data_IF_372595671933
#
_entry.id   IF_372595671933
#
_cell.length_a   1.000
_cell.length_b   1.000
_cell.length_c   1.000
_cell.angle_alpha   90.00
_cell.angle_beta   90.00
_cell.angle_gamma   90.00
#
_symmetry.space_group_name_H-M   'P 1'
#
loop_
_entity.id
_entity.type
_entity.pdbx_description
1 polymer ?
#
# COMPACT_ATOMS: atom_id res chain seq x y z
N UNK A 1 -8.79 -19.73 -4.96
CA UNK A 1 -8.07 -18.84 -4.85
C UNK A 1 -8.44 -18.03 -3.91
N UNK A 2 -9.79 -17.40 -3.37
CA UNK A 2 -9.48 -16.53 -2.12
C UNK A 2 -9.34 -17.41 -1.12
N UNK A 3 -8.79 -17.97 -0.79
CA UNK A 3 -8.77 -18.91 0.55
C UNK A 3 -7.19 -19.14 0.55
N UNK A 4 -6.20 -19.19 -1.08
CA UNK A 4 -4.94 -18.90 -0.93
C UNK A 4 -4.40 -17.52 -0.78
N UNK A 5 -5.42 -16.30 -1.15
CA UNK A 5 -4.84 -15.45 -1.02
C UNK A 5 -4.99 -14.71 0.77
N UNK A 6 -5.47 -15.48 1.49
CA UNK A 6 -6.02 -14.62 2.48
C UNK A 6 -4.87 -15.74 3.32
N UNK A 7 -4.37 -16.39 3.45
CA UNK A 7 -3.48 -17.77 3.39
C UNK A 7 -1.36 -17.17 3.39
N UNK A 8 -1.79 -16.58 2.48
CA UNK A 8 -0.35 -16.18 1.99
C UNK A 8 0.02 -14.77 2.30
N UNK A 9 -0.91 -14.11 2.20
CA UNK A 9 -0.77 -12.43 3.08
C UNK A 9 -0.13 -12.06 4.46
N UNK A 10 -0.74 -13.30 5.68
CA UNK A 10 0.48 -13.06 6.58
C UNK A 10 1.80 -13.39 6.58
N UNK A 11 2.03 -14.67 5.93
CA UNK A 11 3.22 -15.22 5.92
C UNK A 11 4.14 -13.88 4.94
N UNK A 12 3.21 -13.47 3.50
CA UNK A 12 4.27 -12.83 3.20
C UNK A 12 4.28 -11.38 3.73
N UNK A 13 3.52 -10.49 4.90
CA UNK A 13 3.83 -9.48 5.34
C UNK A 13 4.89 -9.59 6.32
N UNK A 14 5.00 -11.13 7.06
CA UNK A 14 6.29 -11.32 7.83
C UNK A 14 7.55 -11.15 7.07
N UNK A 15 7.64 -12.27 6.02
CA UNK A 15 8.94 -12.59 5.13
C UNK A 15 9.04 -10.78 4.41
N UNK A 16 8.45 -9.85 4.24
CA UNK A 16 8.89 -8.48 3.49
C UNK A 16 10.33 -7.68 4.23
N UNK A 17 10.39 -7.96 5.69
CA UNK A 17 11.35 -7.30 6.94
C UNK A 17 12.72 -8.24 6.51
N UNK A 18 12.47 -9.95 5.80
CA UNK A 18 13.48 -10.53 6.18
C UNK A 18 14.60 -10.83 4.99
N UNK A 19 14.13 -9.86 3.84
CA UNK A 19 14.79 -9.79 2.33
C UNK A 19 14.47 -8.08 1.84
N UNK A 20 15.66 -7.90 0.76
CA UNK A 20 15.60 -6.91 0.24
C UNK A 20 14.26 -7.03 -0.70
N UNK A 21 13.64 -5.73 -0.52
CA UNK A 21 12.48 -5.97 -1.61
C UNK A 21 11.89 -6.34 -3.07
N UNK A 22 13.08 -5.92 -3.90
CA UNK A 22 13.65 -6.19 -5.10
C UNK A 22 14.10 -8.05 -5.38
N UNK A 23 14.11 -8.30 -4.46
CA UNK A 23 14.02 -10.46 -4.29
C UNK A 23 12.80 -10.72 -3.76
N UNK A 24 12.23 -10.26 -2.67
CA UNK A 24 11.29 -10.74 -1.83
C UNK A 24 9.77 -10.64 -2.89
N UNK A 25 9.72 -9.24 -3.87
CA UNK A 25 8.66 -9.23 -4.95
C UNK A 25 8.65 -10.76 -5.68
N UNK A 26 9.47 -11.63 -6.01
CA UNK A 26 9.15 -12.57 -6.58
C UNK A 26 8.87 -13.93 -5.61
N UNK A 27 9.06 -13.66 -4.77
CA UNK A 27 8.35 -15.11 -4.10
C UNK A 27 7.53 -15.36 -4.12
N UNK A 28 6.19 -14.08 -4.14
CA UNK A 28 4.61 -13.90 -3.89
C UNK A 28 4.30 -13.46 -5.24
N UNK A 29 2.81 -13.98 -5.60
CA UNK A 29 2.16 -13.81 -6.73
C UNK A 29 2.04 -12.27 -7.02
N UNK A 30 1.81 -11.54 -8.08
CA UNK A 30 1.35 -10.07 -8.01
C UNK A 30 0.59 -9.74 -7.20
N UNK A 31 -0.42 -10.17 -7.04
CA UNK A 31 -1.79 -9.15 -5.92
C UNK A 31 -1.16 -9.13 -4.65
N UNK A 32 -0.68 -10.34 -4.26
CA UNK A 32 -0.12 -10.94 -3.01
C UNK A 32 1.34 -9.38 -2.94
N UNK A 33 1.63 -9.61 -3.39
CA UNK A 33 3.00 -8.72 -3.76
C UNK A 33 2.56 -7.15 -3.53
N UNK A 34 1.49 -6.86 -4.26
CA UNK A 34 0.50 -5.57 -4.30
C UNK A 34 0.04 -5.41 -2.90
N UNK A 35 -0.65 -6.02 -2.28
CA UNK A 35 -1.67 -6.11 -1.34
C UNK A 35 -0.41 -5.55 0.12
N UNK A 36 0.35 -6.78 0.14
CA UNK A 36 1.52 -6.77 1.22
C UNK A 36 2.48 -5.19 1.39
N UNK A 37 2.83 -4.93 -0.17
CA UNK A 37 3.32 -3.62 0.09
C UNK A 37 2.44 -2.58 0.79
N UNK A 38 1.10 -2.27 0.20
CA UNK A 38 0.49 -1.51 0.56
C UNK A 38 0.38 -1.41 2.03
N UNK A 39 0.39 -2.46 2.72
CA UNK A 39 -0.17 -2.59 3.87
C UNK A 39 0.92 -2.10 4.43
N UNK A 40 2.50 -3.10 4.26
CA UNK A 40 3.85 -2.39 4.62
C UNK A 40 4.01 -0.62 4.44
N UNK A 41 3.04 0.18 3.33
CA UNK A 41 3.45 1.56 3.69
C UNK A 41 2.82 2.08 4.67
N UNK A 42 1.57 1.60 4.66
CA UNK A 42 0.93 2.00 5.69
C UNK A 42 1.16 2.35 7.38
N UNK A 43 2.17 1.09 7.68
CA UNK A 43 3.08 0.33 8.40
C UNK A 43 4.21 1.44 8.77
N UNK A 44 4.67 1.70 7.94
CA UNK A 44 5.76 2.59 8.05
C UNK A 44 5.35 3.68 8.00
N UNK A 45 4.85 4.33 7.42
CA UNK A 45 3.94 5.65 8.02
C UNK A 45 3.74 5.86 9.29
N UNK A 46 2.85 5.08 9.50
CA UNK A 46 2.26 4.99 11.54
C UNK A 46 3.39 4.64 12.14
N UNK A 47 4.71 3.93 11.68
CA UNK A 47 5.80 3.90 13.00
C UNK A 47 6.51 5.42 12.64
N UNK A 48 6.42 6.06 11.06
CA UNK A 48 7.00 7.23 11.23
C UNK A 48 6.32 8.26 12.07
N UNK A 49 5.38 8.44 11.93
CA UNK A 49 4.10 9.13 13.15
C UNK A 49 4.63 9.13 14.22
N UNK A 50 4.60 7.63 14.78
CA UNK A 50 4.74 7.14 16.04
C UNK A 50 6.00 8.17 16.96
N UNK A 51 7.24 7.74 15.43
CA UNK A 51 8.36 8.60 16.44
C UNK A 51 8.74 9.63 16.04
N UNK A 52 7.59 10.75 15.43
CA UNK A 52 7.78 12.05 15.39
C UNK A 52 7.12 12.54 16.48
N UNK A 53 5.75 11.77 16.85
CA UNK A 53 5.52 12.13 18.26
C UNK A 53 6.63 11.67 19.20
N UNK A 54 7.71 10.72 19.81
CA UNK A 54 8.66 10.70 20.39
C UNK A 54 9.95 11.88 20.28
N UNK A 55 9.80 12.68 19.53
CA UNK A 55 10.28 13.64 19.05
C UNK A 55 11.36 13.67 18.02
N UNK A 56 11.09 12.28 17.24
CA UNK A 56 12.01 12.25 16.06
C UNK A 56 11.71 13.35 15.21
N UNK A 57 12.16 14.71 15.02
CA UNK A 57 11.15 15.68 13.93
C UNK A 57 12.06 15.52 12.35
N UNK A 58 12.68 13.92 11.85
CA UNK A 58 13.27 13.97 10.95
C UNK A 58 11.97 12.38 10.18
N UNK A 59 11.91 11.90 11.20
CA UNK A 59 11.29 10.30 11.08
C UNK A 59 10.53 10.54 9.63
N UNK A 60 9.92 11.57 9.50
CA UNK A 60 8.83 10.93 8.30
C UNK A 60 9.91 11.46 6.54
N UNK A 61 10.56 12.19 7.09
CA UNK A 61 11.68 12.65 6.11
C UNK A 61 12.44 11.81 5.44
N UNK A 62 12.81 11.08 6.65
CA UNK A 62 14.28 9.95 6.52
C UNK A 62 13.00 8.52 5.75
N UNK A 63 11.71 8.44 6.31
CA UNK A 63 11.22 7.39 5.70
C UNK A 63 10.81 7.72 4.41
N UNK A 64 10.61 8.83 3.62
CA UNK A 64 10.65 9.54 2.35
C UNK A 64 12.06 9.03 1.60
N UNK A 65 12.97 9.35 1.79
CA UNK A 65 14.20 8.70 1.13
C UNK A 65 14.41 7.29 1.75
N UNK A 66 13.87 6.61 1.96
CA UNK A 66 13.73 5.02 2.34
C UNK A 66 12.96 4.48 0.62
N UNK A 67 11.71 5.38 0.68
CA UNK A 67 10.87 5.22 -0.37
C UNK A 67 11.14 5.24 -1.50
N UNK A 68 12.24 6.24 -1.42
CA UNK A 68 12.76 6.55 -3.05
C UNK A 68 13.87 5.41 -3.22
N UNK A 69 14.99 5.13 -2.09
CA UNK A 69 15.75 3.84 -2.85
C UNK A 69 15.25 2.65 -2.92
N UNK A 70 14.12 2.53 -2.16
CA UNK A 70 13.00 1.23 -2.59
C UNK A 70 12.73 1.34 -4.41
N UNK A 71 12.15 2.33 -4.66
CA UNK A 71 11.43 3.19 -5.71
C UNK A 71 12.85 2.57 -6.96
N UNK A 72 13.80 3.44 -6.67
CA UNK A 72 14.84 3.06 -7.83
C UNK A 72 15.55 1.41 -7.68
N UNK A 73 15.48 1.02 -6.68
CA UNK A 73 15.76 -0.22 -7.27
C UNK A 73 14.56 -1.50 -7.39
N UNK A 74 13.74 -0.99 -7.51
CA UNK A 74 12.61 -1.90 -8.13
C UNK A 74 12.63 -0.58 -9.93
N UNK A 75 12.81 0.38 -10.28
CA UNK A 75 13.35 0.62 -11.54
C UNK A 75 14.24 0.31 -12.13
N UNK A 76 15.66 0.18 -11.25
CA UNK A 76 16.73 -0.79 -11.74
C UNK A 76 16.04 -2.10 -12.56
N UNK A 77 15.32 -2.86 -11.76
CA UNK A 77 15.13 -4.07 -12.04
C UNK A 77 14.35 -4.55 -13.59
N UNK A 78 13.32 -3.13 -13.75
CA UNK A 78 12.92 -2.99 -14.83
C UNK A 78 13.66 -2.64 -16.36
N UNK A 79 14.74 -2.41 -15.33
CA UNK A 79 16.00 -1.63 -16.90
C UNK A 79 16.76 -3.62 -17.21
N UNK A 80 16.83 -4.35 -16.40
CA UNK A 80 16.54 -5.61 -16.76
C UNK A 80 16.13 -6.51 -17.36
N UNK A 81 16.58 -7.87 -17.60
CA UNK A 81 15.97 -9.16 -18.54
C UNK A 81 14.81 -9.59 -17.50
N UNK A 82 13.33 -9.49 -17.95
CA UNK A 82 12.63 -10.49 -16.90
C UNK A 82 11.40 -10.20 -17.69
N UNK A 83 10.80 -11.49 -17.38
CA UNK A 83 9.36 -11.98 -17.84
C UNK A 83 7.91 -10.91 -18.03
N UNK A 84 7.32 -10.92 -18.77
CA UNK A 84 6.19 -10.48 -19.16
C UNK A 84 5.61 -10.32 -17.96
N UNK A 85 5.05 -11.50 -17.67
CA UNK A 85 4.81 -10.97 -15.94
C UNK A 85 5.27 -10.37 -14.99
N UNK A 86 6.92 -10.96 -14.66
CA UNK A 86 7.04 -10.11 -13.86
C UNK A 86 7.79 -8.64 -14.03
N UNK A 87 7.37 -8.24 -15.22
CA UNK A 87 7.74 -6.70 -15.30
C UNK A 87 6.72 -6.20 -15.57
N UNK A 88 5.10 -6.94 -15.70
CA UNK A 88 3.94 -6.24 -15.43
C UNK A 88 3.74 -6.47 -13.62
N UNK A 89 3.90 -7.02 -13.31
CA UNK A 89 4.02 -6.96 -11.95
C UNK A 89 4.76 -5.92 -11.04
N UNK A 90 6.22 -5.91 -11.21
CA UNK A 90 6.98 -4.72 -11.19
C UNK A 90 6.73 -3.47 -11.43
N UNK A 91 5.81 -2.98 -12.68
CA UNK A 91 5.30 -1.67 -13.26
C UNK A 91 4.29 -1.44 -12.12
N UNK A 92 3.68 -2.47 -12.20
CA UNK A 92 2.15 -2.18 -10.90
C UNK A 92 2.87 -1.69 -9.84
N UNK A 93 3.71 -2.55 -9.01
CA UNK A 93 4.25 -1.93 -7.82
C UNK A 93 4.83 -0.35 -8.14
N UNK A 94 5.27 -0.28 -8.94
CA UNK A 94 6.49 1.17 -9.13
C UNK A 94 5.66 1.96 -9.54
N UNK A 95 4.26 1.78 -10.20
CA UNK A 95 3.11 3.49 -10.05
C UNK A 95 2.78 3.32 -8.76
N UNK A 96 2.19 2.11 -7.84
CA UNK A 96 1.66 2.76 -6.88
C UNK A 96 2.58 3.36 -5.36
N UNK A 97 3.97 2.67 -5.42
CA UNK A 97 5.03 3.43 -5.04
C UNK A 97 5.43 4.77 -5.41
N UNK A 98 4.93 5.13 -6.33
CA UNK A 98 5.24 6.87 -7.12
C UNK A 98 4.41 7.41 -6.33
N UNK A 99 2.83 7.10 -6.20
CA UNK A 99 1.97 7.74 -5.37
C UNK A 99 2.10 7.37 -3.81
N UNK A 100 2.39 6.54 -3.29
CA UNK A 100 2.76 6.56 -2.10
C UNK A 100 3.91 7.22 -1.48
N UNK A 101 5.04 7.70 -2.92
CA UNK A 101 6.31 8.72 -2.26
C UNK A 101 5.45 10.04 -2.11
N UNK A 102 4.62 10.07 -3.34
CA UNK A 102 4.24 11.24 -3.54
C UNK A 102 2.97 12.18 -2.21
N UNK A 103 2.41 11.03 -1.80
CA UNK A 103 1.47 11.60 -0.91
C UNK A 103 2.71 11.74 0.57
N UNK A 104 4.03 10.96 0.83
CA UNK A 104 4.69 11.35 2.03
C UNK A 104 5.38 12.58 1.44
N UNK A 105 5.55 12.78 0.28
CA UNK A 105 6.02 14.27 -0.04
C UNK A 105 5.67 15.39 0.56
N UNK A 106 3.92 15.48 -0.35
CA UNK A 106 3.31 16.14 0.60
C UNK A 106 2.72 16.22 1.86
N UNK A 107 2.72 15.37 2.36
CA UNK A 107 2.64 15.20 4.06
C UNK A 107 3.61 16.20 4.65
N UNK A 108 5.00 15.94 4.34
CA UNK A 108 6.18 16.96 4.49
C UNK A 108 6.16 17.86 4.37
N UNK A 109 5.97 18.54 2.82
CA UNK A 109 5.94 19.85 2.24
C UNK A 109 4.83 20.52 3.45
N UNK A 110 3.39 20.01 3.74
CA UNK A 110 2.82 20.71 4.70
C UNK A 110 2.55 20.26 5.87
N UNK A 111 3.36 19.91 6.84
CA UNK A 111 4.24 19.81 7.63
C UNK A 111 3.45 19.17 8.64
N UNK A 112 2.92 17.89 8.23
CA UNK A 112 1.90 16.98 8.63
C UNK A 112 2.19 16.18 10.10
N UNK A 113 2.22 16.80 11.16
CA UNK A 113 2.90 16.08 12.29
C UNK A 113 2.22 14.51 13.16
N UNK A 114 0.44 14.63 12.69
CA UNK A 114 -0.12 13.60 13.32
C UNK A 114 -0.49 12.96 12.33
N UNK A 115 -1.10 11.51 12.67
CA UNK A 115 -1.82 10.43 12.04
C UNK A 115 -3.09 10.66 11.76
N UNK A 116 -3.69 11.82 13.07
CA UNK A 116 -4.78 11.92 12.47
C UNK A 116 -5.49 13.29 11.34
N UNK A 117 -3.94 14.28 10.90
CA UNK A 117 -4.58 14.59 9.98
C UNK A 117 -5.22 14.44 9.16
N UNK A 118 -6.27 14.71 8.13
CA UNK A 118 -6.86 14.52 6.94
C UNK A 118 -6.40 14.33 5.84
N UNK A 119 -5.13 14.62 5.28
CA UNK A 119 -3.92 14.78 4.74
C UNK A 119 -3.83 12.83 4.31
N UNK A 120 -3.40 12.40 5.19
CA UNK A 120 -3.52 10.83 5.62
C UNK A 120 -4.28 10.39 5.47
N UNK A 121 -5.36 10.77 6.48
CA UNK A 121 -6.64 9.94 6.86
C UNK A 121 -7.54 9.81 4.83
N UNK A 122 -7.13 10.58 4.32
CA UNK A 122 -7.94 10.64 3.26
C UNK A 122 -7.50 9.48 1.89
N UNK A 123 -6.42 8.66 2.56
CA UNK A 123 -5.53 8.16 1.53
C UNK A 123 -6.38 6.76 2.17
N UNK A 124 -5.83 5.43 0.84
CA UNK A 124 -6.23 4.36 1.12
C UNK A 124 -5.17 3.41 2.18
N UNK A 125 -5.37 3.28 3.31
CA UNK A 125 -4.95 2.14 3.73
C UNK A 125 -5.12 1.02 4.00
N UNK A 126 -4.37 0.28 4.03
CA UNK A 126 -4.42 -0.97 4.01
C UNK A 126 -3.83 -1.57 5.29
N UNK A 127 -4.29 -2.71 5.88
CA UNK A 127 -3.92 -3.23 7.51
C UNK A 127 -4.34 -4.49 7.81
N UNK A 128 -3.04 -5.50 7.89
CA UNK A 128 -3.34 -6.45 8.58
C UNK A 128 -4.06 -6.61 9.74
N UNK A 129 -4.71 -6.92 10.39
CA UNK A 129 -5.23 -7.45 11.32
C UNK A 129 -4.96 -8.85 12.15
N UNK A 130 -3.91 -8.99 12.99
CA UNK A 130 -3.34 -9.95 13.42
C UNK A 130 -4.88 -11.02 14.31
N UNK A 131 -5.74 -10.02 14.90
CA UNK A 131 -6.34 -10.98 15.46
C UNK A 131 -7.68 -11.50 14.66
N UNK A 132 -8.25 -10.51 13.65
CA UNK A 132 -9.39 -10.87 12.86
C UNK A 132 -8.84 -12.26 11.50
N UNK A 133 -7.10 -12.34 11.43
CA UNK A 133 -6.77 -12.69 10.44
C UNK A 133 -7.10 -12.02 8.93
N UNK A 134 -7.77 -11.07 8.80
CA UNK A 134 -8.26 -9.71 8.05
C UNK A 134 -7.02 -9.13 7.12
N UNK A 135 -7.48 -8.66 6.33
CA UNK A 135 -6.71 -7.43 5.97
C UNK A 135 -8.20 -6.75 5.50
N UNK A 136 -7.95 -5.11 6.13
CA UNK A 136 -8.83 -4.27 6.13
C UNK A 136 -8.47 -2.97 4.99
N UNK A 137 -9.76 -2.41 4.50
CA UNK A 137 -8.86 -0.82 3.89
C UNK A 137 -9.59 -0.25 4.70
N UNK A 138 -8.85 0.84 4.90
CA UNK A 138 -9.07 1.92 5.86
C UNK A 138 -9.31 3.20 4.86
N UNK A 139 -10.05 4.27 4.95
CA UNK A 139 -10.05 5.38 4.04
C UNK A 139 -11.20 6.24 5.51
N UNK A 140 -10.89 7.49 5.57
CA UNK A 140 -10.89 8.23 6.62
C UNK A 140 -11.62 7.60 7.90
N UNK A 141 -12.73 8.12 7.85
CA UNK A 141 -13.40 6.97 9.15
C UNK A 141 -14.03 5.65 8.70
N UNK A 142 -14.13 5.23 7.35
CA UNK A 142 -14.62 4.17 6.78
C UNK A 142 -13.43 2.78 7.35
N UNK A 143 -14.24 1.72 7.34
CA UNK A 143 -13.41 0.42 7.45
C UNK A 143 -13.96 -0.66 6.85
N UNK A 144 -13.53 -1.69 5.59
CA UNK A 144 -14.06 -2.30 4.47
C UNK A 144 -12.70 -3.64 5.16
N UNK A 145 -13.57 -4.91 5.10
CA UNK A 145 -12.75 -6.05 4.69
C UNK A 145 -12.57 -5.91 3.80
N UNK A 146 -11.41 -6.68 3.35
CA UNK A 146 -10.57 -6.78 1.91
C UNK A 146 -11.30 -8.21 1.23
N UNK A 147 -12.11 -8.08 0.41
CA UNK A 147 -12.75 -9.31 -0.40
C UNK A 147 -11.70 -10.41 -0.70
N UNK A 148 -10.72 -10.08 -0.66
CA UNK A 148 -9.64 -11.39 -1.82
C UNK A 148 -10.24 -11.97 -3.07
N UNK A 149 -11.32 -11.10 -3.77
CA UNK A 149 -11.00 -11.76 -5.34
C UNK A 149 -9.85 -11.57 -5.90
N UNK A 150 -9.48 -12.72 -6.71
CA UNK A 150 -8.22 -12.33 -8.05
C UNK A 150 -8.56 -12.00 -8.46
N UNK A 151 -7.68 -10.61 -8.81
CA UNK A 151 -8.18 -9.69 -9.55
C UNK A 151 -7.24 -10.08 -11.25
N UNK A 152 -6.11 -10.83 -10.88
CA UNK A 152 -4.97 -10.98 -11.66
C UNK A 152 -3.79 -9.89 -11.56
N UNK A 153 -2.99 -10.27 -13.16
CA UNK A 153 -2.06 -9.64 -12.83
C UNK A 153 -2.60 -8.10 -14.02
N UNK A 154 -3.39 -7.57 -13.73
CA UNK A 154 -3.97 -6.35 -14.72
C UNK A 154 -2.91 -5.40 -14.26
N UNK A 155 -3.04 -4.17 -15.43
CA UNK A 155 -2.25 -3.02 -14.88
C UNK A 155 -3.50 -2.43 -14.06
N UNK A 156 -2.78 -1.87 -12.63
CA UNK A 156 -3.47 -0.98 -11.62
C UNK A 156 -3.73 0.25 -12.65
N UNK A 157 -4.90 0.89 -12.44
CA UNK A 157 -4.75 2.96 -13.14
C UNK A 157 -3.86 3.52 -12.47
N UNK A 158 -3.82 4.86 -12.95
CA UNK A 158 -2.83 5.59 -12.03
C UNK A 158 -3.66 6.65 -11.39
N UNK A 159 -3.24 6.55 -9.76
CA UNK A 159 -4.10 7.29 -8.67
C UNK A 159 -4.02 8.63 -8.96
N UNK A 160 -5.03 9.09 -9.52
CA UNK A 160 -5.18 10.78 -9.74
C UNK A 160 -5.86 11.34 -8.59
N UNK A 161 -5.78 12.70 -8.19
CA UNK A 161 -6.81 13.07 -6.98
C UNK A 161 -8.19 12.75 -7.79
N UNK A 162 -8.43 12.85 -9.02
CA UNK A 162 -9.93 11.99 -9.09
C UNK A 162 -10.33 10.93 -8.94
N UNK A 163 -9.48 9.48 -8.84
CA UNK A 163 -9.60 8.11 -8.16
C UNK A 163 -9.70 8.81 -6.35
N UNK A 164 -8.86 9.58 -5.51
CA UNK A 164 -8.86 9.34 -4.41
C UNK A 164 -10.53 9.96 -3.89
N UNK A 165 -11.00 11.14 -4.55
CA UNK A 165 -12.23 11.69 -4.35
C UNK A 165 -13.16 10.93 -4.55
N UNK A 166 -13.13 9.63 -5.57
CA UNK A 166 -14.44 8.54 -5.83
C UNK A 166 -14.13 7.33 -4.44
N UNK A 167 -12.99 7.34 -3.91
CA UNK A 167 -13.13 6.26 -3.11
C UNK A 167 -13.64 6.88 -1.72
N UNK A 168 -13.19 8.33 -1.76
CA UNK A 168 -14.18 9.04 -0.39
C UNK A 168 -15.30 9.03 -0.38
N UNK A 169 -15.70 9.19 -1.14
CA UNK A 169 -17.50 9.19 -1.70
C UNK A 169 -17.91 7.82 -1.35
N UNK A 170 -17.31 6.81 -1.88
CA UNK A 170 -17.87 5.26 -1.85
C UNK A 170 -17.69 5.31 -0.34
N UNK A 171 -16.91 5.73 0.45
CA UNK A 171 -16.68 4.94 1.83
C UNK A 171 -17.69 5.69 2.26
N UNK A 172 -17.98 6.85 2.44
CA UNK A 172 -18.95 7.84 2.69
C UNK A 172 -20.16 7.33 3.26
N UNK A 173 -20.39 6.76 1.63
CA UNK A 173 -22.12 6.61 1.12
C UNK A 173 -22.57 5.25 1.61
N UNK A 174 -21.77 4.47 2.09
CA UNK A 174 -21.83 2.90 2.44
C UNK A 174 -21.80 2.69 4.00
N UNK A 175 -23.18 1.74 4.07
CA UNK A 175 -23.26 0.91 5.48
C UNK A 175 -22.30 -0.10 5.41
N UNK A 176 -21.99 -0.40 6.66
CA UNK A 176 -20.92 -1.73 6.90
C UNK A 176 -21.26 -3.32 6.07
N UNK A 177 -21.99 -3.24 5.45
CA UNK A 177 -23.07 -5.04 5.00
C UNK A 177 -22.60 -4.76 3.69
N UNK A 178 -22.14 -3.89 2.98
CA UNK A 178 -21.95 -4.10 1.29
C UNK A 178 -20.62 -4.62 0.84
N UNK A 179 -20.15 -6.06 0.01
CA UNK A 179 -19.65 -5.72 -0.66
C UNK A 179 -18.60 -4.96 -1.22
N UNK A 180 -17.40 -4.38 -1.42
CA UNK A 180 -16.79 -3.74 -2.47
C UNK A 180 -17.04 -4.25 -3.64
N UNK A 181 -17.82 -3.34 -5.00
CA UNK A 181 -17.04 -3.94 -6.11
C UNK A 181 -15.60 -4.07 -6.49
N UNK A 182 -15.02 -4.61 -7.32
CA UNK A 182 -13.38 -5.09 -7.40
C UNK A 182 -12.67 -3.58 -7.18
N UNK A 183 -12.34 -3.08 -6.46
CA UNK A 183 -11.60 -2.01 -6.84
C UNK A 183 -10.94 -1.70 -7.89
N UNK A 184 -10.27 -0.88 -8.52
CA UNK A 184 -9.67 -0.94 -10.05
C UNK A 184 -8.20 -0.92 -9.59
N UNK A 185 -8.01 -1.66 -8.03
CA UNK A 185 -6.07 -1.47 -7.45
C UNK A 185 -6.11 -2.57 -6.57
N UNK A 186 -6.56 -3.84 -6.74
CA UNK A 186 -6.81 -4.93 -5.77
C UNK A 186 -8.12 -5.17 -4.65
#
# INVERSE_FOLDING_TARGET
>A
MCATLRHEIPEAVVTYEEKLREQWIFDYPAQIALTCTQIWWTTEVGLAFARLEEGYENSIKDYNKKQIGQLNALITLLIGNLSAGDRMKIMTICTIDVHARDVVAKMIMAKVESSQAFTWQSQLRHRWDEEKKHCFANICDAQIQYSYEYLGNTPRLVITPLTDRQCLSLGDNRSPSSPLPPSPWG
#
